data_IF_361804611736
#
_entry.id   IF_361804611736
#
_cell.length_a   1.000
_cell.length_b   1.000
_cell.length_c   1.000
_cell.angle_alpha   90.00
_cell.angle_beta   90.00
_cell.angle_gamma   90.00
#
_symmetry.space_group_name_H-M   'P 1'
#
loop_
_entity.id
_entity.type
_entity.pdbx_description
1 polymer ?
#
# COMPACT_ATOMS: atom_id res chain seq x y z
N UNK A 1 16.92 -8.96 -25.15
CA UNK A 1 18.02 -8.58 -24.13
C UNK A 1 17.43 -8.91 -22.86
N UNK A 2 17.92 -9.26 -22.26
CA UNK A 2 17.56 -9.70 -21.09
C UNK A 2 17.50 -8.59 -19.56
N UNK A 3 16.44 -8.17 -19.09
CA UNK A 3 16.18 -7.12 -18.57
C UNK A 3 16.32 -7.78 -17.03
N UNK A 4 17.30 -7.21 -16.48
CA UNK A 4 17.82 -7.59 -15.04
C UNK A 4 17.08 -7.99 -14.42
N UNK A 5 17.22 -9.24 -13.59
CA UNK A 5 16.86 -9.48 -12.08
C UNK A 5 17.75 -9.09 -11.03
N UNK A 6 18.49 -7.90 -11.35
CA UNK A 6 19.49 -7.58 -10.81
C UNK A 6 19.48 -6.35 -9.33
N UNK A 7 17.96 -5.83 -9.02
CA UNK A 7 18.14 -4.48 -8.29
C UNK A 7 16.95 -5.06 -7.66
N UNK A 8 16.47 -6.23 -6.96
CA UNK A 8 15.30 -6.28 -5.70
C UNK A 8 16.06 -6.74 -4.74
N UNK A 9 16.22 -6.39 -3.85
CA UNK A 9 16.67 -6.00 -2.21
C UNK A 9 15.87 -6.08 -0.95
N UNK A 10 15.70 -7.29 -0.06
CA UNK A 10 15.06 -7.38 0.97
C UNK A 10 16.00 -6.56 2.01
N UNK A 11 15.11 -6.60 3.04
CA UNK A 11 15.16 -5.39 4.12
C UNK A 11 16.62 -5.96 4.93
N UNK A 12 17.26 -7.20 4.69
CA UNK A 12 18.47 -7.78 5.37
C UNK A 12 19.71 -7.47 4.39
N UNK A 13 19.46 -7.34 3.29
CA UNK A 13 20.09 -7.11 2.45
C UNK A 13 21.32 -5.39 2.29
N UNK A 14 19.83 -4.80 2.93
CA UNK A 14 20.51 -3.45 2.68
C UNK A 14 21.35 -3.32 4.02
N UNK A 15 21.57 -3.66 4.80
CA UNK A 15 22.16 -3.38 6.28
C UNK A 15 23.81 -4.52 6.16
N UNK A 16 24.31 -5.25 5.01
CA UNK A 16 25.47 -6.53 5.05
C UNK A 16 25.89 -5.92 3.60
N UNK A 17 27.75 -5.26 3.53
CA UNK A 17 28.00 -4.29 2.94
C UNK A 17 28.02 -4.72 1.33
N UNK A 18 28.08 -6.53 0.91
CA UNK A 18 27.90 -7.28 0.07
C UNK A 18 27.32 -6.95 -1.30
N UNK A 19 25.93 -6.96 -0.93
CA UNK A 19 24.94 -6.86 -1.67
C UNK A 19 24.00 -5.80 -2.46
N UNK A 20 24.50 -4.26 -1.68
CA UNK A 20 24.23 -3.44 -2.86
C UNK A 20 25.84 -2.91 -3.01
N UNK A 21 26.95 -3.35 -3.38
CA UNK A 21 28.03 -2.88 -3.59
C UNK A 21 28.05 -2.52 -4.88
N UNK A 22 27.30 -2.50 -5.87
CA UNK A 22 27.24 -2.21 -7.26
C UNK A 22 26.40 -1.08 -7.52
N UNK A 23 25.36 -0.58 -6.62
CA UNK A 23 24.69 0.30 -6.20
C UNK A 23 25.33 1.77 -6.53
N UNK A 24 24.52 3.07 -6.84
CA UNK A 24 25.32 4.64 -7.17
C UNK A 24 25.01 5.16 -5.44
N UNK A 25 25.97 5.68 -4.99
CA UNK A 25 25.28 6.02 -3.03
C UNK A 25 24.45 6.51 -3.02
N UNK A 26 23.91 7.26 -4.09
CA UNK A 26 22.50 7.77 -3.60
C UNK A 26 21.14 7.08 -3.52
N UNK A 27 21.11 5.94 -4.66
CA UNK A 27 20.29 4.84 -4.88
C UNK A 27 20.23 4.48 -3.41
N UNK A 28 21.79 3.57 -3.00
CA UNK A 28 22.14 2.98 -1.38
C UNK A 28 21.48 3.88 -0.79
N UNK A 29 21.58 4.88 -0.45
CA UNK A 29 21.29 5.56 1.00
C UNK A 29 19.16 5.84 1.11
N UNK A 30 18.86 5.96 -0.48
CA UNK A 30 17.80 6.15 -0.11
C UNK A 30 16.81 4.62 0.24
N UNK A 31 17.86 3.89 -0.54
CA UNK A 31 16.88 2.13 -0.10
C UNK A 31 17.04 1.86 1.25
N UNK A 32 18.42 2.60 2.12
CA UNK A 32 18.33 2.28 3.38
C UNK A 32 17.54 3.61 4.18
N UNK A 33 17.05 4.59 3.77
CA UNK A 33 16.46 5.17 4.47
C UNK A 33 14.82 4.74 4.48
N UNK A 34 14.40 4.38 3.69
CA UNK A 34 13.16 3.67 3.00
C UNK A 34 13.05 2.50 4.31
N UNK A 35 14.03 1.58 3.77
CA UNK A 35 14.12 0.29 4.85
C UNK A 35 14.05 0.84 6.60
N UNK A 36 14.84 1.78 6.72
CA UNK A 36 14.65 2.17 8.20
C UNK A 36 13.23 2.64 8.25
N UNK A 37 13.16 3.56 7.88
CA UNK A 37 12.00 4.02 7.69
C UNK A 37 10.62 3.02 7.96
N UNK A 38 11.09 1.76 7.27
CA UNK A 38 9.38 0.45 7.42
C UNK A 38 10.40 -0.04 8.77
N UNK A 39 11.78 -0.36 9.27
CA UNK A 39 11.78 -0.85 10.47
C UNK A 39 10.75 -0.39 11.41
N UNK A 40 11.32 1.11 11.27
CA UNK A 40 10.83 2.14 12.68
C UNK A 40 9.68 2.68 12.80
N UNK A 41 8.91 2.50 11.81
CA UNK A 41 7.99 3.29 11.75
C UNK A 41 6.32 2.58 11.07
N UNK A 42 6.60 1.45 10.57
CA UNK A 42 5.72 1.04 9.59
C UNK A 42 5.12 -0.15 10.01
N UNK A 43 6.09 -1.08 11.06
CA UNK A 43 6.28 -2.14 11.49
C UNK A 43 5.78 -2.08 12.96
N UNK A 44 5.96 -0.47 13.64
CA UNK A 44 5.37 -0.14 14.63
C UNK A 44 4.22 0.60 15.39
N UNK A 45 3.99 -0.05 16.22
CA UNK A 45 2.69 0.52 16.55
C UNK A 45 2.43 1.84 16.75
N UNK A 46 1.88 2.81 16.94
CA UNK A 46 1.72 4.00 16.64
C UNK A 46 0.60 5.05 17.35
N UNK A 47 0.29 5.69 18.69
CA UNK A 47 -0.07 6.21 19.00
C UNK A 47 -2.10 6.81 18.59
N UNK A 48 -1.39 7.76 17.76
CA UNK A 48 -2.38 8.84 16.24
C UNK A 48 -2.84 7.12 15.69
N UNK A 49 -2.63 6.19 15.31
CA UNK A 49 -3.32 5.46 14.29
C UNK A 49 -4.88 5.29 14.54
N UNK A 50 -5.30 5.39 15.65
CA UNK A 50 -6.60 4.89 15.98
C UNK A 50 -7.31 3.38 15.96
N UNK A 51 -6.17 2.70 16.33
CA UNK A 51 -6.37 1.26 16.69
C UNK A 51 -4.74 0.64 17.11
N UNK A 52 -5.20 -0.29 18.02
CA UNK A 52 -3.72 -1.21 18.10
C UNK A 52 -3.01 -1.50 17.11
N UNK A 53 -2.09 -2.12 17.37
CA UNK A 53 -0.82 -2.78 16.55
C UNK A 53 -0.31 -1.74 15.49
N UNK A 54 0.42 -2.41 14.57
CA UNK A 54 1.41 -1.89 13.34
C UNK A 54 0.43 -0.46 12.83
N UNK A 55 1.60 0.21 12.29
CA UNK A 55 1.02 1.27 11.19
C UNK A 55 0.62 0.37 9.83
N UNK A 56 0.84 -0.47 9.53
CA UNK A 56 0.28 -1.30 8.63
C UNK A 56 0.59 -2.75 8.78
N UNK A 57 -0.42 -3.49 8.93
CA UNK A 57 -0.88 -4.64 9.33
C UNK A 57 0.00 -5.91 8.15
N UNK A 58 -0.15 -5.30 6.76
CA UNK A 58 0.17 -6.05 6.21
C UNK A 58 1.66 -6.53 6.17
N UNK A 59 3.11 -5.54 6.64
CA UNK A 59 4.03 -5.41 6.15
C UNK A 59 4.75 -6.70 7.29
N UNK A 60 4.63 -6.78 8.67
CA UNK A 60 5.43 -7.57 9.16
C UNK A 60 5.78 -8.55 9.12
N UNK A 61 4.50 -9.46 8.47
CA UNK A 61 4.21 -10.69 7.84
C UNK A 61 4.81 -10.85 6.75
N UNK A 62 5.09 -9.57 5.59
CA UNK A 62 5.60 -9.72 4.52
C UNK A 62 7.37 -9.94 4.67
N UNK A 63 7.58 -9.25 5.85
CA UNK A 63 8.80 -8.71 6.12
C UNK A 63 9.70 -10.22 6.75
N UNK A 64 8.63 -10.68 7.60
CA UNK A 64 8.71 -11.78 8.48
C UNK A 64 8.55 -13.36 7.48
N UNK A 65 8.28 -13.15 6.03
CA UNK A 65 8.34 -14.53 5.10
C UNK A 65 9.04 -13.92 4.00
N UNK A 66 9.82 -12.70 3.88
CA UNK A 66 11.04 -11.96 2.78
C UNK A 66 10.12 -11.95 1.89
N UNK A 67 9.26 -11.74 1.59
CA UNK A 67 8.30 -11.09 0.73
C UNK A 67 7.95 -9.71 0.24
N UNK A 68 9.01 -8.80 1.07
CA UNK A 68 9.38 -7.57 0.69
C UNK A 68 10.44 -7.23 0.02
N UNK A 69 10.15 -6.62 -0.99
CA UNK A 69 11.77 -5.95 -2.03
C UNK A 69 11.48 -4.40 -2.31
N UNK A 70 12.86 -3.90 -1.93
CA UNK A 70 12.45 -2.61 -2.79
C UNK A 70 13.87 -2.98 -3.71
N UNK A 71 13.27 -1.68 -4.60
CA UNK A 71 13.92 -1.60 -6.00
C UNK A 71 14.42 0.44 -5.83
N UNK A 72 15.73 0.34 -6.14
CA UNK A 72 15.72 1.88 -6.53
C UNK A 72 15.61 1.84 -8.22
N UNK A 73 14.89 3.23 -8.72
CA UNK A 73 14.89 3.55 -10.32
C UNK A 73 14.86 5.18 -10.16
N UNK A 74 15.56 5.35 -11.19
CA UNK A 74 15.63 6.70 -11.52
C UNK A 74 14.50 6.80 -13.06
N UNK A 75 14.04 8.39 -12.80
CA UNK A 75 12.96 8.69 -13.07
C UNK A 75 13.49 10.29 -14.63
N UNK A 76 14.56 10.55 -14.01
CA UNK A 76 15.29 11.80 -14.90
C UNK A 76 14.06 12.59 -15.27
N UNK A 77 14.23 13.34 -16.64
CA UNK A 77 13.48 14.46 -16.96
C UNK A 77 12.24 13.40 -17.74
N UNK A 78 11.90 12.40 -17.15
CA UNK A 78 11.10 11.81 -17.47
C UNK A 78 9.40 11.66 -17.04
N UNK A 79 9.29 11.77 -16.39
CA UNK A 79 8.20 12.06 -15.47
C UNK A 79 7.07 10.57 -15.43
N UNK A 80 5.81 11.15 -15.45
CA UNK A 80 5.08 10.08 -15.22
C UNK A 80 4.97 9.39 -16.23
N UNK A 81 5.41 9.03 -17.49
CA UNK A 81 5.57 7.82 -18.89
C UNK A 81 6.65 7.12 -17.59
N UNK A 82 7.82 7.35 -17.91
CA UNK A 82 8.93 7.00 -17.44
C UNK A 82 8.63 6.12 -16.31
N UNK A 83 7.46 6.55 -15.28
CA UNK A 83 6.95 5.74 -13.88
C UNK A 83 6.45 4.59 -14.31
N UNK A 84 5.80 5.09 -14.92
CA UNK A 84 4.60 3.77 -15.71
C UNK A 84 5.22 2.99 -16.24
N UNK A 85 6.18 3.29 -17.15
CA UNK A 85 7.26 1.85 -17.52
C UNK A 85 7.74 0.94 -16.38
N UNK A 86 8.72 1.70 -15.71
CA UNK A 86 9.01 1.05 -14.64
C UNK A 86 8.19 0.45 -13.58
N UNK A 87 7.34 1.03 -13.34
CA UNK A 87 5.73 0.33 -12.29
C UNK A 87 5.22 -1.28 -12.77
N UNK A 88 4.91 -0.83 -14.20
CA UNK A 88 4.37 -1.85 -15.23
C UNK A 88 5.80 -2.92 -15.64
N UNK A 89 6.71 -2.52 -15.17
CA UNK A 89 7.65 -4.05 -15.48
C UNK A 89 7.63 -3.91 -14.20
N UNK A 90 7.38 -3.76 -12.74
CA UNK A 90 7.97 -4.65 -11.14
C UNK A 90 6.42 -5.50 -11.49
N UNK A 91 5.61 -4.87 -11.94
CA UNK A 91 4.13 -5.20 -11.92
C UNK A 91 4.27 -7.18 -12.94
N UNK A 92 4.89 -6.69 -13.72
CA UNK A 92 4.82 -7.95 -14.36
C UNK A 92 5.83 -9.03 -14.03
N UNK A 93 7.18 -8.60 -13.60
CA UNK A 93 8.04 -9.49 -12.36
C UNK A 93 7.26 -10.00 -11.57
N UNK A 94 6.65 -9.36 -10.56
CA UNK A 94 5.61 -9.74 -9.40
C UNK A 94 5.03 -10.86 -9.83
N UNK A 95 4.66 -10.56 -11.10
CA UNK A 95 3.23 -11.65 -11.97
C UNK A 95 4.27 -12.87 -12.15
N UNK A 96 5.13 -12.59 -12.90
CA UNK A 96 5.77 -13.85 -13.15
C UNK A 96 6.52 -14.73 -12.39
N UNK A 97 6.59 -14.37 -10.84
CA UNK A 97 7.21 -14.86 -10.03
C UNK A 97 6.52 -16.10 -9.34
N UNK A 98 5.00 -15.95 -9.57
CA UNK A 98 4.27 -17.59 -9.83
C UNK A 98 3.43 -17.46 -8.75
N UNK A 99 3.06 -16.70 -7.62
CA UNK A 99 2.62 -16.71 -6.64
C UNK A 99 0.70 -16.55 -7.05
N UNK A 100 0.22 -18.09 -6.87
CA UNK A 100 -1.42 -17.95 -7.15
C UNK A 100 -2.21 -16.65 -6.57
N UNK A 101 -2.62 -16.04 -7.10
CA UNK A 101 -3.24 -14.84 -6.86
C UNK A 101 -4.64 -15.80 -5.47
N UNK A 102 -4.20 -15.05 -4.22
CA UNK A 102 -5.13 -15.62 -3.35
C UNK A 102 -4.98 -14.52 -2.09
N UNK A 103 -6.02 -14.69 -1.01
CA UNK A 103 -6.09 -13.94 0.17
C UNK A 103 -4.75 -14.54 1.09
N UNK A 104 -3.43 -15.12 0.84
CA UNK A 104 -2.31 -15.10 1.65
C UNK A 104 -1.13 -14.70 1.07
N UNK A 105 -1.20 -13.92 -0.07
CA UNK A 105 -0.07 -13.24 -0.57
C UNK A 105 0.82 -12.28 -0.12
N UNK A 106 1.82 -11.89 0.29
CA UNK A 106 2.12 -10.76 1.30
C UNK A 106 3.63 -10.33 0.23
N UNK A 107 3.51 -10.55 -0.79
CA UNK A 107 4.44 -10.47 -2.40
C UNK A 107 4.60 -8.30 -2.48
N UNK A 108 5.49 -8.14 -1.96
CA UNK A 108 5.32 -6.62 -2.56
C UNK A 108 6.77 -5.96 -3.16
N UNK A 109 6.67 -4.96 -3.72
CA UNK A 109 7.62 -3.93 -4.58
C UNK A 109 7.41 -2.86 -4.03
N UNK A 110 8.58 -2.78 -3.55
CA UNK A 110 8.31 -1.07 -3.16
C UNK A 110 9.71 -0.49 -4.01
N UNK A 111 9.03 0.29 -5.08
CA UNK A 111 9.93 0.51 -6.05
C UNK A 111 9.85 2.49 -5.84
N UNK A 112 11.28 2.49 -5.21
CA UNK A 112 12.27 3.87 -4.83
C UNK A 112 12.51 4.58 -5.57
N UNK A 113 12.37 6.27 -5.67
CA UNK A 113 12.82 7.05 -6.86
C UNK A 113 13.26 8.09 -6.28
N UNK A 114 14.60 7.61 -6.12
CA UNK A 114 15.67 8.92 -5.46
C UNK A 114 15.85 10.01 -6.38
N UNK A 115 15.83 10.06 -7.32
CA UNK A 115 15.65 11.09 -8.31
C UNK A 115 14.44 12.18 -8.30
N UNK A 116 13.33 11.69 -7.80
CA UNK A 116 11.94 12.23 -7.53
C UNK A 116 11.97 13.22 -6.78
N UNK A 117 12.32 14.50 -6.79
CA UNK A 117 11.86 15.51 -5.58
C UNK A 117 9.96 15.61 -5.15
N UNK A 118 10.33 15.52 -3.57
CA UNK A 118 8.47 14.96 -2.92
C UNK A 118 7.85 16.31 -3.42
N UNK A 119 8.00 17.62 -4.17
CA UNK A 119 7.09 18.73 -4.46
C UNK A 119 6.99 18.16 -5.63
N UNK A 120 7.21 17.29 -6.42
CA UNK A 120 7.20 17.03 -7.63
C UNK A 120 5.83 15.36 -7.92
N UNK A 121 6.13 14.74 -6.39
CA UNK A 121 5.83 13.29 -6.09
C UNK A 121 4.58 13.24 -6.42
N UNK A 122 3.50 14.13 -5.58
CA UNK A 122 1.71 14.37 -5.77
C UNK A 122 1.49 14.09 -7.20
N UNK A 123 2.24 15.15 -7.96
CA UNK A 123 1.50 15.35 -9.64
C UNK A 123 1.74 14.20 -10.23
N UNK A 124 3.08 13.89 -10.33
CA UNK A 124 3.75 12.37 -10.95
C UNK A 124 3.14 11.41 -10.50
N UNK A 125 2.97 11.13 -9.02
CA UNK A 125 1.95 9.62 -8.86
C UNK A 125 0.40 9.17 -9.02
N UNK A 126 -0.06 11.23 -9.00
CA UNK A 126 -1.60 11.48 -9.50
C UNK A 126 -1.34 10.69 -10.83
N UNK A 127 -0.77 11.48 -11.86
CA UNK A 127 -0.82 11.11 -13.54
C UNK A 127 -0.56 9.60 -13.49
N UNK A 128 0.06 8.81 -12.91
CA UNK A 128 0.30 7.37 -12.94
C UNK A 128 -0.83 6.47 -12.31
N UNK A 129 -0.88 6.96 -11.33
CA UNK A 129 -2.12 5.64 -10.97
C UNK A 129 -3.31 6.20 -11.58
N UNK A 130 -3.69 7.67 -12.18
CA UNK A 130 -4.93 7.33 -12.82
C UNK A 130 -4.95 6.64 -14.66
N UNK A 131 -3.80 6.22 -15.13
CA UNK A 131 -3.68 5.25 -15.84
C UNK A 131 -3.42 4.33 -15.78
N UNK A 132 -2.90 3.93 -14.48
CA UNK A 132 -2.66 2.03 -14.08
C UNK A 132 -3.48 1.54 -13.43
N UNK A 133 -4.07 2.19 -12.09
CA UNK A 133 -4.47 1.57 -10.92
C UNK A 133 -6.00 0.72 -11.20
N UNK A 134 -6.77 1.64 -12.18
CA UNK A 134 -7.72 0.56 -12.07
C UNK A 134 -7.93 -0.76 -13.40
N UNK A 135 -7.18 -0.18 -14.81
CA UNK A 135 -6.78 -1.66 -15.53
C UNK A 135 -6.17 -2.59 -14.47
N UNK A 136 -4.87 -2.53 -13.79
CA UNK A 136 -4.15 -3.56 -13.25
C UNK A 136 -5.14 -3.91 -12.03
N UNK A 137 -6.10 -3.35 -11.55
CA UNK A 137 -6.90 -4.06 -10.37
C UNK A 137 -7.72 -5.39 -10.81
N UNK A 138 -7.96 -4.49 -11.96
CA UNK A 138 -9.52 -5.13 -12.56
C UNK A 138 -9.09 -6.74 -13.14
N UNK A 139 -7.93 -6.39 -14.01
CA UNK A 139 -6.87 -7.74 -14.79
C UNK A 139 -6.52 -8.58 -14.04
N UNK A 140 -5.39 -7.84 -13.13
CA UNK A 140 -4.56 -8.73 -12.70
C UNK A 140 -4.83 -8.90 -10.71
N UNK A 141 -5.47 -7.31 -10.37
CA UNK A 141 -5.91 -7.41 -8.89
C UNK A 141 -4.94 -6.99 -8.23
N UNK A 142 -3.59 -5.68 -9.35
CA UNK A 142 -2.69 -5.40 -8.08
C UNK A 142 -3.40 -4.00 -7.94
N UNK A 143 -2.90 -3.86 -6.60
CA UNK A 143 -3.16 -2.78 -5.86
C UNK A 143 -1.46 -1.37 -6.00
N UNK A 144 -1.60 -0.54 -6.13
CA UNK A 144 -0.62 0.60 -5.72
C UNK A 144 -0.36 1.40 -4.91
N UNK A 145 0.20 2.33 -4.24
CA UNK A 145 0.14 3.04 -3.12
C UNK A 145 1.43 4.10 -3.34
N UNK A 146 1.16 5.61 -3.32
CA UNK A 146 1.94 6.50 -3.49
C UNK A 146 2.55 7.23 -2.30
N UNK A 147 3.38 7.26 -1.56
CA UNK A 147 4.30 7.33 -0.55
C UNK A 147 5.51 8.56 -0.78
N UNK A 148 4.98 9.54 -0.23
CA UNK A 148 6.20 10.80 -0.54
C UNK A 148 6.02 12.00 0.78
N UNK A 149 6.88 12.74 0.87
CA UNK A 149 6.72 13.89 1.66
C UNK A 149 5.92 15.00 1.38
N UNK A 150 4.68 14.96 2.37
CA UNK A 150 3.92 16.12 2.18
C UNK A 150 2.99 15.51 1.96
N UNK A 151 2.51 13.90 1.52
CA UNK A 151 1.20 12.99 1.40
C UNK A 151 -0.05 13.84 2.54
N UNK A 152 -0.86 13.63 1.71
CA UNK A 152 -1.94 14.27 2.51
C UNK A 152 -3.19 13.29 2.76
N UNK A 153 -3.40 12.29 2.50
CA UNK A 153 -3.81 11.08 2.78
C UNK A 153 -3.93 10.44 4.03
N UNK A 154 -5.16 10.73 4.92
CA UNK A 154 -5.32 10.19 6.44
C UNK A 154 -5.23 8.59 6.55
N UNK A 155 -5.19 8.47 7.94
CA UNK A 155 -5.29 6.70 8.17
C UNK A 155 -6.57 6.96 8.52
N UNK A 156 -7.15 5.03 8.14
CA UNK A 156 -8.37 4.75 7.96
C UNK A 156 -9.54 5.23 9.20
N UNK A 157 -8.52 5.38 10.69
CA UNK A 157 -9.15 5.16 12.12
C UNK A 157 -9.16 6.99 13.02
N UNK A 158 -8.29 7.42 11.87
CA UNK A 158 -7.91 9.07 12.58
C UNK A 158 -7.55 9.84 10.99
N UNK A 159 -8.21 10.44 11.19
CA UNK A 159 -7.97 11.90 9.91
C UNK A 159 -7.35 13.09 10.11
N UNK A 160 -6.60 13.25 11.69
CA UNK A 160 -5.39 13.60 12.23
C UNK A 160 -3.88 13.13 11.88
N UNK A 161 -4.13 12.08 11.43
CA UNK A 161 -2.92 10.94 11.05
C UNK A 161 -2.58 10.96 9.94
N UNK A 162 -1.29 11.06 9.23
CA UNK A 162 -0.83 10.88 7.76
C UNK A 162 0.63 9.66 7.74
N UNK A 163 -0.26 8.80 7.38
CA UNK A 163 0.66 7.28 7.94
C UNK A 163 1.86 7.29 6.25
N UNK A 164 1.20 8.00 5.08
CA UNK A 164 1.98 7.87 3.31
C UNK A 164 2.89 8.68 3.56
N UNK A 165 3.47 9.43 4.54
CA UNK A 165 4.78 10.17 4.18
C UNK A 165 6.16 9.31 4.39
N UNK A 166 6.74 9.22 3.41
CA UNK A 166 7.79 8.46 3.40
C UNK A 166 9.14 9.63 3.60
N UNK A 167 10.37 9.12 3.38
CA UNK A 167 11.39 9.75 3.37
C UNK A 167 12.01 9.82 1.71
N UNK A 168 11.88 8.65 0.89
CA UNK A 168 11.63 8.98 -0.24
C UNK A 168 10.52 8.53 -1.00
N UNK A 169 10.27 9.27 -2.29
CA UNK A 169 9.09 9.21 -2.98
C UNK A 169 9.62 7.47 -3.12
N UNK A 170 7.85 7.18 -3.29
CA UNK A 170 7.66 5.43 -4.10
C UNK A 170 6.04 5.30 -4.40
N UNK A 171 6.27 4.35 -4.90
CA UNK A 171 5.24 3.47 -5.44
C UNK A 171 5.48 2.23 -5.06
N UNK A 172 4.43 1.11 -4.02
CA UNK A 172 4.30 -0.02 -3.99
C UNK A 172 3.45 -0.85 -4.95
N UNK A 173 3.66 -1.68 -5.58
CA UNK A 173 3.48 -2.92 -5.95
C UNK A 173 3.00 -4.41 -5.45
N UNK A 174 1.37 -4.11 -5.15
CA UNK A 174 1.27 -5.58 -4.68
C UNK A 174 0.29 -6.63 -5.11
N UNK A 175 0.11 -7.44 -4.77
CA UNK A 175 -1.71 -8.14 -5.02
C UNK A 175 -2.77 -7.66 -3.65
N UNK A 176 -3.61 -7.33 -4.44
CA UNK A 176 -4.55 -6.73 -3.31
C UNK A 176 -5.02 -7.74 -2.39
N UNK A 177 -5.70 -7.21 -1.20
CA UNK A 177 -6.22 -8.27 -0.46
C UNK A 177 -7.47 -7.79 0.31
N UNK A 178 -8.19 -8.84 0.98
CA UNK A 178 -9.41 -8.91 1.15
C UNK A 178 -9.43 -7.50 2.21
N UNK A 179 -8.71 -7.28 2.99
CA UNK A 179 -9.29 -5.93 4.08
C UNK A 179 -8.62 -4.91 2.89
N UNK A 180 -8.76 -4.62 1.84
CA UNK A 180 -8.39 -3.16 1.11
C UNK A 180 -9.46 -2.53 0.99
N UNK A 181 -10.88 -3.30 1.66
CA UNK A 181 -12.02 -2.52 0.84
C UNK A 181 -11.92 -1.44 2.15
N UNK A 182 -11.20 -1.53 3.39
CA UNK A 182 -11.01 -0.46 4.39
C UNK A 182 -10.68 1.12 2.83
N UNK A 183 -9.73 1.06 2.13
CA UNK A 183 -9.81 2.21 1.41
C UNK A 183 -10.05 2.07 0.24
N UNK A 184 -11.26 1.52 -0.11
CA UNK A 184 -12.15 1.47 -1.03
C UNK A 184 -13.57 1.85 -0.48
N UNK A 185 -14.05 1.95 0.63
CA UNK A 185 -15.27 2.10 0.76
C UNK A 185 -15.86 3.15 0.75
N UNK A 186 -15.64 4.41 0.69
CA UNK A 186 -16.09 5.43 0.24
C UNK A 186 -15.78 5.77 -1.34
N UNK A 187 -15.30 4.92 -2.32
CA UNK A 187 -14.99 4.99 -3.49
C UNK A 187 -16.28 4.02 -4.46
N UNK A 188 -16.95 4.40 -4.67
CA UNK A 188 -18.25 3.15 -5.47
C UNK A 188 -17.65 2.67 -6.37
N UNK A 189 -16.88 3.24 -7.20
CA UNK A 189 -16.36 2.14 -8.20
C UNK A 189 -15.04 1.03 -7.67
N UNK A 190 -14.26 1.83 -7.08
CA UNK A 190 -13.31 0.68 -6.54
C UNK A 190 -14.13 -0.38 -5.15
N UNK A 191 -14.78 -0.17 -4.01
CA UNK A 191 -15.58 -1.20 -3.55
C UNK A 191 -16.48 -2.12 -4.80
N UNK A 192 -16.55 -1.68 -6.00
CA UNK A 192 -17.54 -2.72 -6.69
C UNK A 192 -16.53 -3.52 -7.31
N UNK A 193 -15.28 -3.25 -7.88
CA UNK A 193 -14.54 -4.04 -8.62
C UNK A 193 -13.47 -4.76 -7.19
N UNK A 194 -13.67 -4.56 -6.18
CA UNK A 194 -13.28 -5.35 -4.64
C UNK A 194 -14.25 -6.43 -4.80
N UNK A 195 -15.65 -6.02 -5.16
CA UNK A 195 -16.79 -6.82 -4.44
C UNK A 195 -16.45 -7.81 -5.38
N UNK A 196 -16.36 -7.63 -6.66
CA UNK A 196 -16.11 -8.66 -7.86
C UNK A 196 -15.34 -9.56 -7.57
N UNK A 197 -13.82 -8.84 -6.85
CA UNK A 197 -12.82 -10.21 -6.77
C UNK A 197 -13.05 -10.60 -6.06
N UNK A 198 -13.26 -9.94 -4.66
CA UNK A 198 -13.35 -11.31 -3.27
C UNK A 198 -14.69 -11.47 -3.11
N UNK A 199 -16.14 -11.31 -4.05
CA UNK A 199 -16.79 -12.50 -3.38
C UNK A 199 -17.23 -12.61 -2.14
N UNK A 200 -17.46 -13.99 -1.76
CA UNK A 200 -17.47 -14.34 -0.47
C UNK A 200 -16.51 -13.96 1.00
N UNK A 201 -15.34 -14.31 0.44
CA UNK A 201 -14.43 -13.75 1.25
C UNK A 201 -14.42 -12.32 2.06
N UNK A 202 -14.92 -11.45 0.53
CA UNK A 202 -15.42 -9.81 0.80
C UNK A 202 -16.85 -10.09 2.14
N UNK A 203 -17.59 -10.87 1.63
CA UNK A 203 -19.00 -10.37 2.98
C UNK A 203 -18.60 -11.30 4.00
N UNK A 204 -17.39 -12.00 4.16
CA UNK A 204 -16.75 -12.74 5.64
C UNK A 204 -16.39 -11.54 6.29
N UNK A 205 -15.37 -10.68 5.47
CA UNK A 205 -15.16 -9.98 5.92
C UNK A 205 -15.73 -8.96 6.55
N UNK A 206 -16.37 -7.87 5.44
CA UNK A 206 -17.31 -6.98 5.91
C UNK A 206 -18.11 -7.08 7.38
N UNK A 207 -19.03 -8.64 7.27
CA UNK A 207 -19.93 -9.38 8.44
C UNK A 207 -19.10 -9.16 9.52
N UNK A 208 -17.90 -9.74 9.60
CA UNK A 208 -17.31 -9.73 10.82
C UNK A 208 -16.54 -8.31 11.35
N UNK A 209 -16.22 -7.37 11.00
CA UNK A 209 -15.73 -5.87 10.87
C UNK A 209 -17.23 -5.48 11.43
N UNK A 210 -18.42 -5.54 11.19
CA UNK A 210 -19.89 -5.34 11.74
C UNK A 210 -20.18 -6.07 12.86
N UNK A 211 -19.92 -7.09 13.11
CA UNK A 211 -20.01 -7.83 14.29
C UNK A 211 -19.08 -7.27 15.12
N UNK A 212 -17.96 -6.69 15.04
CA UNK A 212 -17.12 -6.06 16.26
C UNK A 212 -17.72 -4.27 16.64
N UNK A 213 -18.46 -4.00 15.29
CA UNK A 213 -18.96 -2.47 15.43
C UNK A 213 -20.40 -2.48 16.48
N UNK A 214 -20.43 -1.51 17.14
CA UNK A 214 -22.14 -1.37 17.64
C UNK A 214 -23.02 -0.67 16.78
N UNK A 215 -23.07 -1.45 15.40
CA UNK A 215 -23.81 -0.90 14.45
C UNK A 215 -25.27 -0.94 14.03
N UNK A 216 -25.53 -1.41 15.20
CA UNK A 216 -27.45 -2.27 15.85
C UNK A 216 -27.55 -1.65 16.76
N UNK A 217 -26.90 -0.68 17.80
CA UNK A 217 -27.08 -0.19 18.64
C UNK A 217 -27.81 0.89 19.14
N UNK A 218 -28.04 1.06 17.53
CA UNK A 218 -29.33 2.57 17.68
C UNK A 218 -31.07 2.03 17.55
N UNK A 219 -31.43 0.47 17.85
CA UNK A 219 -32.62 0.22 18.05
C UNK A 219 -33.41 0.50 18.68
N UNK A 220 -32.57 0.53 20.51
CA UNK A 220 -33.31 0.77 21.42
C UNK A 220 -33.40 2.45 21.98
N UNK A 221 -33.35 3.20 21.39
CA UNK A 221 -34.08 4.51 21.18
C UNK A 221 -35.62 5.30 20.07
N UNK A 222 -36.96 3.81 20.84
CA UNK A 222 -38.07 4.07 21.05
C UNK A 222 -38.08 5.19 21.72
N UNK A 223 -38.80 6.25 21.65
CA UNK A 223 -38.97 6.76 23.12
C UNK A 223 -40.46 6.23 23.60
N UNK A 224 -40.87 6.16 24.77
CA UNK A 224 -41.60 5.65 25.22
C UNK A 224 -42.68 6.67 24.59
N UNK A 225 -44.15 6.52 23.92
CA UNK A 225 -45.13 7.25 23.73
C UNK A 225 -45.50 7.77 24.81
N UNK A 226 -45.09 9.09 24.86
CA UNK A 226 -45.94 9.73 26.32
C UNK A 226 -47.34 9.34 26.03
N UNK A 227 -48.24 9.43 27.43
CA UNK A 227 -49.42 9.10 27.54
C UNK A 227 -50.14 9.94 27.04
N UNK A 228 -51.08 10.30 25.46
CA UNK A 228 -51.94 11.13 25.53
C UNK A 228 -53.04 10.86 26.75
N UNK A 229 -53.20 11.50 27.77
CA UNK A 229 -53.81 11.54 28.60
C UNK A 229 -54.85 13.32 28.87
N UNK A 230 -55.82 13.18 28.79
CA UNK A 230 -56.84 13.96 28.51
C UNK A 230 -56.85 15.35 29.81
#
# INVERSE_FOLDING_TARGET
MSTRTADLFLLEDLGTDGRTGGLADRDRDALRAVADWIRTFVVEPHEELGRPGPVCPFVPTSVARQRLWLAAEQVGDGGAPRVVDVVEDHKRRLLDAGTAAGDDTYDVVVVVFPDLPADRAEGVFGEVLQQIAVPSYVEDGIVFGPFYDGNRSTAIYNDGFRPFRSPVPFLFVRHGVVSDWKFFLEQEDWLTHWARRFGESGVRALAEELRRLPWNARRDRVPPAEAVAR
#
